data_IF_910826531394
#
_entry.id   IF_910826531394
#
_cell.length_a   1.000
_cell.length_b   1.000
_cell.length_c   1.000
_cell.angle_alpha   90.00
_cell.angle_beta   90.00
_cell.angle_gamma   90.00
#
_symmetry.space_group_name_H-M   'P 1'
#
loop_
_entity.id
_entity.type
_entity.pdbx_description
1 polymer ?
#
# COMPACT_ATOMS: atom_id res chain seq x y z
N UNK A 1 49.77 -44.17 49.31
CA UNK A 1 48.90 -43.05 48.80
C UNK A 1 49.71 -42.79 47.31
N UNK A 2 48.53 -42.96 46.30
CA UNK A 2 48.76 -42.31 45.10
C UNK A 2 47.75 -42.44 44.61
N UNK A 3 47.05 -41.34 44.09
CA UNK A 3 46.01 -40.77 43.86
C UNK A 3 45.67 -41.36 42.11
N UNK A 4 45.05 -41.95 42.26
CA UNK A 4 44.28 -41.84 40.24
C UNK A 4 43.33 -40.74 40.28
N UNK A 5 44.01 -39.98 39.45
CA UNK A 5 42.95 -39.03 38.69
C UNK A 5 42.19 -39.31 37.37
N UNK A 6 41.02 -39.38 37.72
CA UNK A 6 39.63 -39.55 36.31
C UNK A 6 40.12 -38.26 35.43
N UNK A 7 40.75 -39.24 33.88
CA UNK A 7 40.05 -38.40 33.26
C UNK A 7 38.81 -38.25 32.15
N UNK A 8 38.18 -36.76 32.49
CA UNK A 8 36.97 -36.54 32.24
C UNK A 8 37.40 -36.17 30.52
N UNK A 9 36.08 -37.21 30.20
CA UNK A 9 35.55 -37.16 28.65
C UNK A 9 35.46 -35.88 28.60
N UNK A 10 35.31 -34.98 28.25
CA UNK A 10 34.94 -33.93 27.28
C UNK A 10 34.65 -34.20 25.73
N UNK A 11 33.37 -34.57 25.25
CA UNK A 11 33.06 -34.70 23.63
C UNK A 11 32.82 -33.28 23.55
N UNK A 12 33.35 -32.52 22.94
CA UNK A 12 32.84 -31.42 21.90
C UNK A 12 32.25 -32.01 21.16
N UNK A 13 31.16 -31.64 21.15
CA UNK A 13 29.91 -31.91 19.56
C UNK A 13 30.97 -31.54 18.45
N UNK A 14 31.67 -32.03 17.38
CA UNK A 14 32.00 -31.86 16.31
C UNK A 14 30.94 -31.36 14.95
N UNK A 15 30.52 -30.21 14.94
CA UNK A 15 29.68 -29.46 13.80
C UNK A 15 30.29 -30.72 12.43
N UNK A 16 30.25 -31.65 11.98
CA UNK A 16 30.64 -31.98 10.82
C UNK A 16 30.50 -30.93 9.54
N UNK A 17 31.55 -30.13 9.37
CA UNK A 17 31.89 -29.11 8.06
C UNK A 17 31.32 -30.39 6.79
N UNK A 18 30.97 -31.49 7.03
CA UNK A 18 30.90 -31.95 5.60
C UNK A 18 30.55 -31.68 4.16
N UNK A 19 30.28 -31.74 3.04
CA UNK A 19 29.81 -31.25 2.23
C UNK A 19 30.12 -32.26 0.85
N UNK A 20 29.12 -32.22 -0.08
CA UNK A 20 29.20 -32.73 -1.66
C UNK A 20 29.53 -31.46 -2.39
N UNK A 21 28.38 -30.14 -1.88
CA UNK A 21 28.16 -29.13 -3.10
C UNK A 21 28.28 -27.92 -2.19
N UNK A 22 28.59 -26.84 -2.85
CA UNK A 22 28.63 -25.65 -2.49
C UNK A 22 26.91 -25.33 -1.46
N UNK A 23 26.10 -25.78 -2.04
CA UNK A 23 25.12 -25.36 -1.65
C UNK A 23 24.51 -25.40 -0.07
N UNK A 24 25.48 -26.84 0.10
CA UNK A 24 25.54 -27.56 1.31
C UNK A 24 26.58 -26.57 2.41
N UNK A 25 27.11 -25.18 1.99
CA UNK A 25 27.81 -24.56 2.43
C UNK A 25 27.33 -23.79 2.83
N UNK A 26 26.56 -22.66 2.18
CA UNK A 26 25.46 -21.40 2.26
C UNK A 26 25.00 -21.15 3.41
N UNK A 27 25.21 -21.81 4.19
CA UNK A 27 24.81 -21.13 5.82
C UNK A 27 25.92 -21.38 6.26
N UNK A 28 26.91 -20.84 5.94
CA UNK A 28 28.00 -20.07 6.39
C UNK A 28 28.81 -18.80 5.64
N UNK A 29 29.30 -17.84 5.85
CA UNK A 29 29.34 -16.59 5.53
C UNK A 29 30.52 -16.92 4.56
N UNK A 30 30.63 -17.20 2.98
CA UNK A 30 31.04 -17.53 1.81
C UNK A 30 31.89 -19.20 1.51
N UNK A 31 30.80 -19.51 2.11
CA UNK A 31 31.63 -21.01 2.45
C UNK A 31 31.23 -21.79 1.23
N UNK A 32 32.40 -22.48 0.88
CA UNK A 32 32.23 -23.03 -0.13
C UNK A 32 32.55 -24.90 0.13
N UNK A 33 32.57 -25.78 -0.90
CA UNK A 33 32.86 -26.77 -0.80
C UNK A 33 33.82 -27.35 -1.27
N UNK A 34 34.90 -27.57 -0.32
CA UNK A 34 36.52 -27.87 -0.96
C UNK A 34 36.80 -29.01 -0.77
N UNK A 35 37.28 -29.90 -0.85
CA UNK A 35 37.29 -31.04 -0.91
C UNK A 35 36.34 -31.89 0.48
N UNK A 36 35.40 -32.17 0.20
CA UNK A 36 34.37 -32.53 1.05
C UNK A 36 34.51 -31.94 2.42
N UNK A 37 34.53 -30.68 2.32
CA UNK A 37 34.34 -29.80 3.61
C UNK A 37 34.36 -28.15 3.60
N UNK A 38 33.28 -27.54 4.24
CA UNK A 38 32.87 -26.39 3.68
C UNK A 38 34.26 -25.47 4.20
N UNK A 39 34.95 -24.52 3.53
CA UNK A 39 36.03 -24.12 3.63
C UNK A 39 35.21 -22.23 3.32
N UNK A 40 35.68 -21.16 4.45
CA UNK A 40 35.17 -20.16 4.18
C UNK A 40 36.52 -19.25 3.84
N UNK A 41 36.49 -17.90 3.47
CA UNK A 41 37.49 -17.09 3.10
C UNK A 41 37.35 -15.74 3.28
N UNK A 42 38.53 -15.07 4.20
CA UNK A 42 38.60 -13.69 4.43
C UNK A 42 38.03 -12.69 3.25
N UNK A 43 37.51 -11.44 3.38
CA UNK A 43 37.04 -10.76 2.61
C UNK A 43 37.88 -10.07 1.48
N UNK A 44 39.26 -9.91 2.49
CA UNK A 44 39.96 -9.24 1.44
C UNK A 44 41.27 -9.86 1.27
N UNK A 45 41.38 -11.19 1.67
CA UNK A 45 42.67 -11.52 1.31
C UNK A 45 42.87 -12.92 0.99
N UNK A 46 41.22 -13.46 0.59
CA UNK A 46 41.08 -14.67 0.62
C UNK A 46 41.68 -15.84 1.46
N UNK A 47 42.33 -15.36 2.31
CA UNK A 47 42.88 -16.85 3.30
C UNK A 47 41.78 -17.59 3.72
N UNK A 48 41.94 -18.90 4.27
CA UNK A 48 40.84 -19.47 4.80
C UNK A 48 40.95 -18.86 6.39
N UNK A 49 39.45 -18.75 6.83
CA UNK A 49 38.85 -18.85 8.14
C UNK A 49 38.40 -19.47 8.91
N UNK A 50 37.99 -19.44 10.38
CA UNK A 50 36.67 -19.92 10.88
C UNK A 50 35.30 -19.66 9.97
N UNK A 51 35.09 -20.83 9.70
CA UNK A 51 33.62 -20.46 9.01
C UNK A 51 32.54 -20.01 10.07
N UNK A 52 31.95 -18.51 9.95
CA UNK A 52 31.10 -18.73 10.45
C UNK A 52 29.93 -18.60 10.36
N UNK A 53 28.56 -18.87 10.47
CA UNK A 53 27.26 -18.94 10.21
C UNK A 53 26.37 -17.76 9.65
N UNK A 54 26.20 -18.05 8.32
CA UNK A 54 25.73 -16.79 7.78
C UNK A 54 24.53 -15.70 8.72
N UNK A 55 24.93 -14.39 9.18
CA UNK A 55 23.88 -13.77 9.81
C UNK A 55 23.03 -13.45 9.19
N UNK A 56 21.97 -14.23 9.38
CA UNK A 56 20.60 -13.71 8.67
C UNK A 56 20.60 -12.67 9.25
N UNK A 57 20.55 -11.41 8.82
CA UNK A 57 20.34 -9.99 9.26
C UNK A 57 18.67 -9.87 9.59
N UNK A 58 18.19 -10.13 10.45
CA UNK A 58 16.75 -9.87 11.10
C UNK A 58 16.62 -8.92 10.75
N UNK A 59 15.87 -8.58 9.65
CA UNK A 59 15.65 -7.11 9.45
C UNK A 59 14.24 -6.76 10.08
N UNK A 60 14.06 -5.97 11.38
CA UNK A 60 13.18 -5.81 12.28
C UNK A 60 12.55 -4.72 11.25
N UNK A 61 11.96 -4.52 10.29
CA UNK A 61 11.43 -3.76 8.93
C UNK A 61 10.34 -5.02 8.15
N UNK A 62 9.21 -3.91 8.49
CA UNK A 62 7.91 -4.32 7.54
C UNK A 62 8.51 -4.79 5.47
N UNK A 63 8.22 -6.06 5.29
CA UNK A 63 8.50 -6.39 4.17
C UNK A 63 10.04 -7.55 3.95
N UNK A 64 10.92 -7.56 5.46
CA UNK A 64 11.89 -8.34 5.92
C UNK A 64 11.34 -9.58 5.94
N UNK A 65 12.71 -10.90 5.96
CA UNK A 65 12.23 -11.98 6.04
C UNK A 65 11.44 -12.99 7.55
N UNK A 66 10.93 -13.92 7.69
CA UNK A 66 10.66 -14.36 8.51
C UNK A 66 11.22 -15.09 9.90
N UNK A 67 11.76 -14.75 10.86
CA UNK A 67 10.28 -14.35 11.93
C UNK A 67 9.70 -12.83 12.22
N UNK A 68 8.55 -12.38 12.00
CA UNK A 68 8.66 -11.22 13.01
C UNK A 68 8.90 -10.97 14.30
N UNK A 69 8.78 -10.04 14.48
CA UNK A 69 9.19 -9.54 15.94
C UNK A 69 8.14 -8.16 16.32
N UNK A 70 7.97 -7.59 15.58
CA UNK A 70 7.16 -6.56 15.43
C UNK A 70 5.55 -6.66 16.08
N UNK A 71 4.79 -5.58 16.90
CA UNK A 71 3.38 -5.73 17.48
C UNK A 71 2.58 -5.83 16.13
N UNK A 72 1.53 -6.78 15.98
CA UNK A 72 0.84 -6.55 15.11
C UNK A 72 0.87 -6.88 13.70
N UNK A 73 2.36 -7.73 13.35
CA UNK A 73 3.02 -7.92 12.73
C UNK A 73 2.91 -9.66 12.29
N UNK A 74 2.40 -9.87 11.13
CA UNK A 74 2.40 -12.01 10.44
C UNK A 74 3.04 -11.61 9.73
N UNK A 75 3.83 -13.53 9.79
CA UNK A 75 4.90 -13.88 8.53
C UNK A 75 3.88 -14.37 7.92
N UNK A 76 3.77 -13.86 6.40
CA UNK A 76 3.46 -14.53 5.33
C UNK A 76 4.30 -16.25 4.73
N UNK A 77 3.48 -17.35 5.39
CA UNK A 77 4.12 -18.02 4.71
C UNK A 77 4.57 -18.54 3.65
N UNK A 78 4.15 -17.82 2.31
CA UNK A 78 4.18 -17.96 1.15
C UNK A 78 5.04 -17.15 0.18
N UNK A 79 5.46 -16.02 1.16
CA UNK A 79 6.34 -15.49 0.77
C UNK A 79 7.61 -14.81 1.56
N UNK A 80 7.43 -16.08 2.60
CA UNK A 80 8.56 -15.66 3.81
C UNK A 80 8.80 -14.38 4.21
N UNK A 81 7.99 -13.37 4.13
CA UNK A 81 7.89 -12.29 4.77
C UNK A 81 6.82 -11.78 5.45
N UNK A 82 7.56 -10.45 6.37
CA UNK A 82 6.89 -10.20 7.34
C UNK A 82 5.64 -9.19 6.31
N UNK A 83 4.82 -9.03 7.36
CA UNK A 83 3.21 -8.39 6.61
C UNK A 83 2.60 -7.77 8.19
N UNK A 84 2.27 -6.51 8.20
CA UNK A 84 1.24 -6.12 9.01
C UNK A 84 -0.02 -6.63 8.95
N UNK A 85 -0.45 -7.16 9.82
CA UNK A 85 -1.61 -7.74 10.46
C UNK A 85 -2.94 -6.89 9.65
N UNK A 86 -4.44 -7.40 9.74
CA UNK A 86 -4.88 -7.03 8.52
C UNK A 86 -5.78 -6.05 9.88
N UNK A 87 -6.09 -5.10 9.13
CA UNK A 87 -6.22 -3.12 10.02
C UNK A 87 -5.06 -2.70 9.90
N UNK A 88 -3.95 -3.07 9.78
CA UNK A 88 -2.69 -2.11 10.28
C UNK A 88 -1.75 -2.06 9.38
N UNK A 89 -0.73 -1.06 8.90
CA UNK A 89 -0.03 -0.42 7.98
C UNK A 89 1.13 -0.40 8.62
N UNK A 90 2.46 -0.51 7.60
CA UNK A 90 3.65 -0.04 7.72
C UNK A 90 3.63 1.45 8.30
N UNK A 91 4.56 1.71 9.77
CA UNK A 91 5.63 3.17 9.50
C UNK A 91 5.96 3.29 8.55
N UNK A 92 5.89 4.56 8.25
CA UNK A 92 7.50 5.30 7.13
C UNK A 92 8.77 4.43 6.98
N UNK A 93 9.18 4.31 8.15
CA UNK A 93 10.79 3.92 8.48
C UNK A 93 10.34 2.38 8.64
N UNK A 94 9.30 1.90 8.07
CA UNK A 94 8.52 0.14 8.17
C UNK A 94 8.93 -0.56 9.78
N UNK A 95 9.20 0.05 10.76
CA UNK A 95 9.35 -0.93 11.72
C UNK A 95 8.35 -1.07 12.81
N UNK A 96 7.05 -0.54 12.20
CA UNK A 96 5.88 -0.69 13.10
C UNK A 96 4.71 -0.41 12.27
N UNK A 97 3.90 -1.70 12.88
CA UNK A 97 2.65 -2.19 11.80
C UNK A 97 1.89 -0.84 12.90
N UNK A 98 1.41 0.33 11.96
CA UNK A 98 0.10 1.18 12.98
C UNK A 98 -1.70 1.07 12.46
N UNK A 99 -2.03 1.69 13.45
CA UNK A 99 -3.93 1.06 12.97
C UNK A 99 -4.08 1.94 11.22
N UNK A 100 -4.50 1.04 10.81
CA UNK A 100 -5.06 1.71 9.84
C UNK A 100 -6.04 3.12 9.35
N UNK A 101 -6.75 3.01 10.57
CA UNK A 101 -7.71 3.65 10.54
C UNK A 101 -7.55 4.41 12.20
N UNK A 102 -7.93 5.51 12.18
CA UNK A 102 -7.31 6.24 13.22
C UNK A 102 -8.39 7.79 13.47
N UNK A 103 -8.87 7.57 14.50
CA UNK A 103 -9.83 8.77 15.19
C UNK A 103 -9.57 9.96 15.01
N UNK A 104 -10.64 10.74 15.16
CA UNK A 104 -9.96 12.03 15.26
C UNK A 104 -9.59 12.49 16.35
N UNK A 105 -8.71 13.14 16.63
CA UNK A 105 -7.26 13.42 18.33
C UNK A 105 -6.76 12.47 18.79
N UNK A 106 -6.47 11.24 17.66
CA UNK A 106 -6.16 10.30 18.03
C UNK A 106 -4.30 10.95 17.27
N UNK A 107 -3.30 10.24 17.41
CA UNK A 107 -1.79 10.04 17.10
C UNK A 107 -2.32 9.08 15.54
N UNK A 108 -1.81 9.87 14.68
CA UNK A 108 -1.58 9.67 12.85
C UNK A 108 -0.39 9.68 12.42
N UNK A 109 0.05 9.07 11.43
CA UNK A 109 1.64 9.09 11.05
C UNK A 109 1.14 9.64 9.15
N UNK A 110 -0.07 9.52 8.25
CA UNK A 110 -0.57 9.35 7.46
C UNK A 110 -1.61 9.77 7.58
N UNK A 111 -1.94 11.21 6.47
CA UNK A 111 -3.14 11.12 6.79
C UNK A 111 -4.48 10.40 5.54
N UNK A 112 -4.03 9.62 5.16
CA UNK A 112 -5.22 8.62 4.90
C UNK A 112 -5.85 7.80 6.19
N UNK A 113 -5.06 7.72 7.32
CA UNK A 113 -5.49 7.13 8.45
C UNK A 113 -6.60 7.81 8.87
N UNK A 114 -6.58 9.33 9.10
CA UNK A 114 -7.79 9.91 9.88
C UNK A 114 -8.67 9.72 8.26
N UNK A 115 -8.60 9.96 7.41
CA UNK A 115 -9.81 10.25 5.85
C UNK A 115 -10.30 8.72 6.09
N UNK A 116 -9.94 7.96 6.42
CA UNK A 116 -10.63 6.26 6.29
C UNK A 116 -11.59 6.58 7.45
N UNK A 117 -11.51 6.81 9.06
CA UNK A 117 -12.11 7.25 9.54
C UNK A 117 -13.34 8.27 9.44
N UNK A 118 -12.58 9.44 9.45
CA UNK A 118 -13.61 10.91 8.82
C UNK A 118 -13.22 11.82 7.44
N UNK A 119 -14.06 11.37 6.40
CA UNK A 119 -13.52 11.92 4.70
C UNK A 119 -13.11 13.69 5.02
N UNK A 120 -13.08 14.45 6.10
CA UNK A 120 -13.03 15.45 5.93
C UNK A 120 -11.87 16.13 7.39
N UNK A 121 -11.44 15.01 7.80
CA UNK A 121 -10.02 15.11 8.42
C UNK A 121 -8.63 14.73 7.76
N UNK A 122 -7.57 14.81 8.28
CA UNK A 122 -6.97 15.04 7.63
C UNK A 122 -5.27 14.55 9.03
N UNK A 123 -4.22 14.02 8.90
CA UNK A 123 -3.33 13.65 10.11
C UNK A 123 -2.83 15.37 10.21
N UNK A 124 -3.01 16.07 10.94
CA UNK A 124 -1.83 17.56 11.00
C UNK A 124 -0.45 17.23 11.75
N UNK A 125 0.41 16.83 10.43
CA UNK A 125 1.98 16.49 11.17
C UNK A 125 2.63 17.14 12.18
N UNK A 126 2.44 18.53 12.25
CA UNK A 126 2.89 19.32 13.52
C UNK A 126 2.73 18.65 14.74
N UNK A 127 1.38 18.02 14.92
CA UNK A 127 0.91 17.94 15.97
C UNK A 127 0.85 16.30 16.26
N UNK A 128 1.16 15.26 14.79
CA UNK A 128 0.64 14.20 15.13
C UNK A 128 -0.68 13.41 15.28
N UNK A 129 -1.52 14.19 14.97
CA UNK A 129 -2.69 14.29 15.22
C UNK A 129 -3.66 14.26 14.09
N UNK A 130 -5.45 13.29 14.42
CA UNK A 130 -6.15 13.70 13.20
C UNK A 130 -6.74 14.76 13.45
N UNK A 131 -6.87 15.70 12.96
CA UNK A 131 -7.75 16.88 13.09
C UNK A 131 -8.58 17.14 11.70
N UNK A 132 -9.61 17.88 11.86
CA UNK A 132 -10.57 18.58 10.79
C UNK A 132 -10.04 19.39 10.24
N UNK A 133 -10.45 19.05 8.89
CA UNK A 133 -10.02 20.26 7.63
C UNK A 133 -10.45 21.80 7.66
N UNK A 134 -9.69 22.70 7.41
CA UNK A 134 -10.18 23.89 7.22
C UNK A 134 -12.13 23.96 6.62
N UNK A 135 -12.30 24.72 7.42
CA UNK A 135 -14.10 25.03 7.03
C UNK A 135 -15.05 23.81 7.88
N UNK A 136 -14.45 22.70 8.55
CA UNK A 136 -15.12 21.75 9.36
C UNK A 136 -14.03 21.90 10.42
N UNK A 137 -15.25 21.55 11.54
CA UNK A 137 -15.24 21.50 12.87
C UNK A 137 -15.51 20.15 14.14
N UNK A 138 -14.63 19.86 14.71
CA UNK A 138 -14.50 18.75 15.17
C UNK A 138 -15.82 18.75 16.44
N UNK A 139 -16.65 17.62 16.28
CA UNK A 139 -17.96 17.79 16.95
C UNK A 139 -18.62 16.74 17.49
N UNK A 140 -18.81 15.79 18.30
CA UNK A 140 -19.46 14.51 18.39
C UNK A 140 -18.37 13.79 18.41
N UNK A 141 -16.88 13.78 17.40
CA UNK A 141 -16.11 12.88 16.92
C UNK A 141 -16.17 12.64 15.34
N UNK A 142 -16.79 13.86 14.97
CA UNK A 142 -17.05 14.17 13.28
C UNK A 142 -16.68 15.44 13.08
N UNK A 143 -16.02 15.72 11.66
CA UNK A 143 -15.75 16.55 11.23
C UNK A 143 -17.07 17.36 10.11
N UNK A 144 -17.87 18.34 11.34
CA UNK A 144 -18.69 18.96 10.37
C UNK A 144 -18.33 20.34 10.13
N UNK A 145 -19.14 20.17 8.89
CA UNK A 145 -19.08 21.34 7.49
C UNK A 145 -19.40 22.50 8.64
N UNK A 146 -18.39 23.86 8.42
CA UNK A 146 -19.07 25.36 9.17
C UNK A 146 -19.78 26.29 8.07
N UNK A 147 -20.34 26.82 8.33
CA UNK A 147 -21.05 27.74 7.75
C UNK A 147 -20.19 29.53 8.12
N UNK A 148 -20.78 30.17 7.33
CA UNK A 148 -20.38 31.65 7.61
C UNK A 148 -21.43 32.66 8.92
N UNK A 149 -22.57 31.83 8.92
CA UNK A 149 -23.64 32.22 9.72
C UNK A 149 -23.42 32.01 11.33
N UNK A 150 -23.30 33.61 11.86
CA UNK A 150 -22.87 33.02 13.86
C UNK A 150 -24.36 32.45 14.17
N UNK A 151 -24.08 31.91 15.09
CA UNK A 151 -25.24 31.29 16.23
C UNK A 151 -25.10 31.28 17.96
N UNK A 152 -26.37 31.59 18.45
CA UNK A 152 -25.79 31.17 20.59
C UNK A 152 -26.65 29.86 20.19
N UNK A 153 -27.63 29.07 19.66
CA UNK A 153 -28.47 28.21 20.18
C UNK A 153 -28.66 27.60 18.08
N UNK A 154 -28.70 26.37 18.25
CA UNK A 154 -29.76 25.71 17.15
C UNK A 154 -30.38 26.35 16.44
N UNK A 155 -31.98 26.54 16.70
CA UNK A 155 -32.75 27.95 16.25
C UNK A 155 -32.07 28.66 15.75
N UNK A 156 -31.44 29.44 15.83
CA UNK A 156 -30.49 30.77 15.01
C UNK A 156 -30.25 30.34 13.94
N UNK A 157 -29.94 28.71 13.77
CA UNK A 157 -29.13 28.18 12.22
C UNK A 157 -30.48 27.90 11.52
N UNK A 158 -31.27 28.49 10.98
CA UNK A 158 -32.71 28.47 10.19
C UNK A 158 -33.37 27.60 10.46
N UNK A 159 -34.74 26.56 9.75
CA UNK A 159 -35.39 26.47 10.45
C UNK A 159 -35.28 24.81 9.15
N UNK A 160 -34.30 24.47 8.37
CA UNK A 160 -33.54 23.70 7.88
C UNK A 160 -33.37 22.50 8.21
N UNK A 161 -33.63 21.23 8.59
CA UNK A 161 -33.10 20.51 9.63
C UNK A 161 -31.89 19.66 9.04
N UNK A 162 -30.85 20.50 8.72
CA UNK A 162 -29.66 19.95 8.20
C UNK A 162 -28.78 21.02 9.10
N UNK A 163 -28.84 22.14 10.02
CA UNK A 163 -28.23 22.73 10.12
C UNK A 163 -28.09 22.45 11.78
N UNK A 164 -27.23 22.89 12.78
CA UNK A 164 -26.90 22.96 14.20
C UNK A 164 -25.97 24.45 14.50
N UNK A 165 -26.19 24.87 15.81
CA UNK A 165 -25.18 25.51 16.05
C UNK A 165 -24.13 24.55 17.05
N UNK A 166 -22.77 25.15 16.37
CA UNK A 166 -21.32 24.30 17.06
C UNK A 166 -21.34 25.20 18.19
N UNK A 167 -21.49 24.69 19.39
CA UNK A 167 -20.81 26.10 20.61
C UNK A 167 -19.86 26.88 20.72
N UNK A 168 -18.81 25.78 20.64
CA UNK A 168 -17.52 26.45 20.85
C UNK A 168 -16.72 27.91 19.45
N UNK A 169 -17.53 27.41 18.13
CA UNK A 169 -17.11 28.21 17.29
C UNK A 169 -18.20 29.36 17.22
N UNK A 170 -18.87 29.38 18.28
CA UNK A 170 -20.65 30.30 17.56
C UNK A 170 -20.86 30.17 16.31
N UNK A 171 -20.62 29.25 15.53
CA UNK A 171 -21.11 29.26 14.24
C UNK A 171 -21.82 28.03 14.16
N UNK A 172 -22.65 28.67 12.79
CA UNK A 172 -23.60 27.24 12.10
C UNK A 172 -22.89 25.74 11.71
N UNK A 173 -23.18 25.32 11.66
CA UNK A 173 -22.58 23.77 10.70
C UNK A 173 -23.68 23.04 10.23
N UNK A 174 -23.78 22.15 9.37
CA UNK A 174 -23.78 21.31 8.92
C UNK A 174 -24.22 19.96 9.86
N UNK A 175 -25.34 18.78 9.72
CA UNK A 175 -25.56 17.68 10.12
C UNK A 175 -24.74 16.45 9.43
N UNK A 176 -24.43 15.58 10.29
CA UNK A 176 -23.66 14.64 9.70
C UNK A 176 -24.03 13.95 8.33
N UNK A 177 -23.81 13.87 7.16
CA UNK A 177 -23.99 13.75 5.99
C UNK A 177 -24.45 14.61 4.62
N UNK A 178 -23.66 16.11 5.47
CA UNK A 178 -23.83 17.79 5.02
C UNK A 178 -22.48 17.96 4.76
N UNK A 179 -22.92 18.87 3.29
CA UNK A 179 -21.86 19.64 3.86
C UNK A 179 -21.98 21.12 3.41
N UNK A 180 -21.01 22.08 3.41
CA UNK A 180 -21.42 23.50 3.30
C UNK A 180 -21.12 23.54 1.14
N UNK A 181 -22.40 24.71 1.19
CA UNK A 181 -22.31 24.86 -0.94
C UNK A 181 -20.88 26.07 -0.82
N UNK A 182 -20.56 26.19 -2.09
CA UNK A 182 -19.33 27.17 -2.37
C UNK A 182 -19.26 27.98 -1.76
N UNK A 183 -20.18 29.03 -1.52
CA UNK A 183 -19.92 30.42 -0.49
C UNK A 183 -20.49 30.41 1.01
N UNK A 184 -20.63 28.56 1.55
CA UNK A 184 -20.49 28.28 2.52
C UNK A 184 -21.89 29.41 3.53
N UNK A 185 -22.85 29.02 3.05
CA UNK A 185 -23.59 29.80 3.23
C UNK A 185 -25.35 29.07 3.86
N UNK A 186 -25.28 27.46 3.01
CA UNK A 186 -26.12 27.23 3.17
C UNK A 186 -25.57 25.46 3.28
N UNK A 187 -26.37 24.40 3.92
CA UNK A 187 -25.75 22.63 3.92
C UNK A 187 -26.84 22.31 2.69
N UNK A 188 -25.98 21.19 1.97
CA UNK A 188 -26.35 20.29 0.76
C UNK A 188 -25.94 19.14 1.31
N UNK A 189 -26.57 17.96 0.37
CA UNK A 189 -26.25 16.79 0.07
C UNK A 189 -25.04 16.32 -0.69
N UNK A 190 -24.59 15.23 -0.24
CA UNK A 190 -23.00 14.56 -0.95
C UNK A 190 -24.02 14.72 -2.37
N UNK A 191 -23.09 14.75 -4.31
CA UNK A 191 -22.90 14.79 -5.34
C UNK A 191 -22.36 13.05 -5.53
N UNK A 192 -23.36 12.82 -6.57
CA UNK A 192 -22.41 11.26 -6.93
C UNK A 192 -21.33 11.13 -8.35
N UNK A 193 -21.14 10.12 -8.95
CA UNK A 193 -19.87 10.20 -10.22
C UNK A 193 -20.39 10.29 -10.89
N UNK A 194 -19.90 11.64 -11.48
CA UNK A 194 -20.95 12.30 -13.05
C UNK A 194 -22.14 13.60 -12.59
N UNK A 195 -22.01 13.41 -11.52
CA UNK A 195 -23.41 14.30 -11.49
C UNK A 195 -22.77 15.34 -11.27
N UNK A 196 -24.03 16.74 -11.22
CA UNK A 196 -23.65 17.80 -11.17
C UNK A 196 -22.96 18.37 -9.73
N UNK A 197 -21.62 19.33 -9.74
CA UNK A 197 -21.84 20.17 -8.46
C UNK A 197 -21.51 21.23 -8.76
N UNK A 198 -21.14 22.20 -7.47
CA UNK A 198 -20.85 23.81 -7.06
C UNK A 198 -19.56 23.38 -6.60
N UNK A 199 -18.75 22.03 -5.44
CA UNK A 199 -17.82 22.57 -5.04
C UNK A 199 -17.35 20.98 -4.60
N UNK A 200 -15.96 20.61 -4.29
CA UNK A 200 -15.58 19.19 -4.06
C UNK A 200 -16.14 18.69 -2.46
N UNK A 201 -16.48 19.69 -2.06
CA UNK A 201 -16.93 18.64 -0.72
C UNK A 201 -18.30 18.33 -0.86
N UNK A 202 -19.23 17.92 -1.92
CA UNK A 202 -20.26 17.64 -1.97
C UNK A 202 -19.80 16.10 -2.83
N UNK A 203 -18.63 16.35 -3.73
CA UNK A 203 -17.94 15.06 -4.39
C UNK A 203 -17.38 14.38 -2.69
N UNK A 204 -16.55 15.01 -2.27
CA UNK A 204 -15.63 14.21 -1.21
C UNK A 204 -17.23 13.41 -0.43
N UNK A 205 -18.07 13.75 0.31
CA UNK A 205 -19.32 13.35 0.81
C UNK A 205 -19.46 12.02 0.26
N UNK A 206 -19.77 12.08 -1.02
CA UNK A 206 -19.97 10.29 -1.89
C UNK A 206 -19.27 9.50 -1.81
N UNK A 207 -18.36 10.06 -2.42
CA UNK A 207 -16.91 9.40 -3.46
C UNK A 207 -15.93 9.37 -2.36
N UNK A 208 -15.65 9.35 -1.53
CA UNK A 208 -14.43 9.74 -0.08
C UNK A 208 -13.96 11.00 -0.74
N UNK A 209 -12.60 11.11 0.41
CA UNK A 209 -11.46 12.07 0.43
C UNK A 209 -10.95 12.01 -1.20
N UNK A 210 -10.98 11.36 -2.27
CA UNK A 210 -10.70 11.58 -3.55
C UNK A 210 -11.64 12.43 -4.17
N UNK A 211 -13.00 12.37 -3.99
CA UNK A 211 -13.73 12.90 -4.79
C UNK A 211 -13.29 14.85 -5.12
N UNK A 212 -13.42 15.00 -6.52
CA UNK A 212 -13.45 16.09 -6.64
C UNK A 212 -14.14 17.20 -7.95
N UNK A 213 -15.03 18.35 -7.69
CA UNK A 213 -15.55 19.04 -8.69
C UNK A 213 -14.75 19.73 -10.00
N UNK A 214 -14.64 18.77 -10.59
CA UNK A 214 -14.19 19.02 -12.05
C UNK A 214 -14.81 19.21 -13.14
N UNK A 215 -15.02 20.84 -13.90
CA UNK A 215 -16.04 20.85 -14.83
C UNK A 215 -17.60 20.54 -14.59
N UNK A 216 -17.67 21.19 -13.07
CA UNK A 216 -18.98 21.54 -12.55
C UNK A 216 -19.60 19.83 -12.75
N UNK A 217 -18.94 18.50 -12.73
CA UNK A 217 -19.05 17.09 -12.96
C UNK A 217 -18.25 16.68 -11.00
N UNK A 218 -18.80 15.93 -10.39
CA UNK A 218 -18.04 15.19 -9.54
C UNK A 218 -16.81 13.98 -10.24
N UNK A 219 -16.29 14.03 -10.05
CA UNK A 219 -14.84 12.96 -10.94
C UNK A 219 -13.84 12.65 -9.27
N UNK A 220 -13.29 11.51 -9.62
CA UNK A 220 -12.05 11.07 -8.72
C UNK A 220 -10.65 12.27 -9.66
N UNK A 221 -10.17 13.02 -8.11
CA UNK A 221 -8.86 13.45 -8.66
C UNK A 221 -7.52 12.78 -9.21
N UNK A 222 -6.52 13.44 -10.05
CA UNK A 222 -6.08 12.28 -10.58
C UNK A 222 -4.73 11.37 -9.83
N UNK A 223 -4.89 11.43 -8.46
CA UNK A 223 -4.23 10.48 -7.95
C UNK A 223 -5.21 9.27 -7.65
N UNK A 224 -6.66 9.40 -7.86
CA UNK A 224 -7.33 8.15 -7.74
C UNK A 224 -7.94 7.75 -8.92
N UNK A 225 -8.60 6.48 -8.73
CA UNK A 225 -9.49 5.72 -9.66
C UNK A 225 -10.72 5.69 -9.19
N UNK A 226 -11.59 5.39 -9.87
CA UNK A 226 -13.57 5.31 -9.59
C UNK A 226 -13.28 3.97 -9.59
N UNK A 227 -13.98 3.07 -8.59
CA UNK A 227 -13.82 1.81 -8.03
C UNK A 227 -15.44 1.84 -8.00
N UNK A 228 -16.57 0.30 -7.99
CA UNK A 228 -17.92 -0.12 -7.72
C UNK A 228 -17.14 -0.27 -6.40
N UNK A 229 -18.27 -0.38 -5.59
CA UNK A 229 -18.39 -0.82 -4.13
C UNK A 229 -20.04 -1.14 -3.72
N UNK A 230 -20.42 -1.84 -2.82
CA UNK A 230 -21.40 -2.62 -2.46
C UNK A 230 -21.79 -1.34 -1.46
N UNK A 231 -23.16 -1.30 -1.28
CA UNK A 231 -24.06 -0.08 -0.77
C UNK A 231 -24.01 -0.62 0.58
N UNK A 232 -23.31 0.16 1.50
CA UNK A 232 -23.69 -0.16 2.98
C UNK A 232 -24.65 0.78 3.42
N UNK A 233 -25.80 0.19 3.41
CA UNK A 233 -26.83 0.55 4.60
C UNK A 233 -27.92 -0.46 4.90
N UNK A 234 -28.04 -1.18 6.37
CA UNK A 234 -29.34 -1.93 6.43
C UNK A 234 -29.83 -0.82 7.17
N UNK A 235 -31.59 -0.95 6.69
CA UNK A 235 -32.92 -0.71 7.10
C UNK A 235 -33.13 0.75 6.72
N UNK A 236 -34.66 0.75 5.92
CA UNK A 236 -35.74 -0.02 6.44
C UNK A 236 -36.34 -0.55 5.15
N UNK A 237 -37.37 -1.52 5.34
CA UNK A 237 -38.55 -1.95 4.27
C UNK A 237 -39.18 -1.12 3.17
N UNK A 238 -38.58 -1.15 2.26
CA UNK A 238 -39.63 -1.04 1.06
C UNK A 238 -38.91 -1.84 -0.19
N UNK A 239 -39.26 -2.70 -1.18
CA UNK A 239 -38.89 -3.19 -2.21
C UNK A 239 -38.22 -2.71 -3.34
N UNK A 240 -36.71 -2.71 -2.80
CA UNK A 240 -36.51 -1.62 -4.17
C UNK A 240 -35.35 -2.50 -5.43
N UNK A 241 -35.43 -2.14 -6.16
CA UNK A 241 -34.91 -3.04 -7.83
C UNK A 241 -33.40 -3.16 -7.72
N UNK A 242 -33.11 -4.53 -8.20
CA UNK A 242 -32.03 -5.39 -7.42
C UNK A 242 -30.79 -4.65 -8.98
N UNK A 243 -30.87 -3.57 -9.09
CA UNK A 243 -30.02 -2.37 -9.52
C UNK A 243 -29.29 -1.44 -8.58
N UNK A 244 -29.96 -1.09 -7.64
CA UNK A 244 -29.39 -0.23 -6.62
C UNK A 244 -28.60 -0.37 -6.00
N UNK A 245 -27.79 -2.39 -5.87
CA UNK A 245 -26.73 -2.49 -4.78
C UNK A 245 -25.50 -1.63 -5.00
N UNK A 246 -25.12 -0.78 -5.89
CA UNK A 246 -23.73 -0.48 -5.79
C UNK A 246 -23.34 1.23 -6.39
N UNK A 247 -22.31 1.59 -5.14
CA UNK A 247 -22.18 3.20 -5.52
C UNK A 247 -20.41 3.12 -6.27
N UNK A 248 -20.06 4.42 -6.20
CA UNK A 248 -18.81 4.65 -6.98
C UNK A 248 -18.26 5.59 -5.79
N UNK A 249 -16.67 5.02 -5.72
CA UNK A 249 -15.83 5.76 -4.20
C UNK A 249 -14.66 5.66 -5.66
N UNK A 250 -14.01 6.84 -4.63
CA UNK A 250 -12.80 7.41 -5.43
C UNK A 250 -11.76 6.40 -4.58
N UNK A 251 -11.27 5.43 -5.07
CA UNK A 251 -9.81 4.42 -4.60
C UNK A 251 -8.05 5.42 -4.61
N UNK A 252 -7.75 5.27 -3.96
CA UNK A 252 -5.90 5.98 -4.31
C UNK A 252 -5.38 4.84 -5.47
N UNK A 253 -4.78 5.55 -6.60
CA UNK A 253 -4.16 4.77 -6.93
C UNK A 253 -2.98 4.04 -6.59
N UNK A 254 -2.84 2.87 -6.84
CA UNK A 254 -0.93 2.02 -6.46
C UNK A 254 -0.03 2.13 -7.08
N UNK A 255 0.34 3.02 -6.76
CA UNK A 255 2.48 3.21 -7.07
C UNK A 255 3.00 2.00 -6.73
N UNK A 256 4.39 2.80 -7.76
CA UNK A 256 5.55 1.35 -7.37
C UNK A 256 5.93 1.66 -6.17
N UNK A 257 6.14 1.09 -5.44
CA UNK A 257 6.63 0.84 -3.73
C UNK A 257 5.67 0.55 -2.50
N UNK A 258 4.73 1.21 -3.22
CA UNK A 258 3.29 1.07 -2.47
C UNK A 258 3.24 -0.72 -1.16
N UNK A 259 2.44 0.03 -0.26
CA UNK A 259 2.60 -1.53 0.88
C UNK A 259 1.47 -2.52 0.28
N UNK A 260 2.03 -3.81 0.51
CA UNK A 260 1.34 -5.02 -0.13
C UNK A 260 1.44 -5.79 0.59
N UNK A 261 0.68 -6.85 1.08
CA UNK A 261 0.26 -7.68 1.46
C UNK A 261 0.00 -9.34 0.58
N UNK A 262 -0.55 -9.13 -0.29
CA UNK A 262 -0.87 -9.91 -1.57
C UNK A 262 -0.40 -9.44 -2.84
N UNK A 263 -0.46 -9.97 -3.82
CA UNK A 263 -0.08 -9.71 -5.45
C UNK A 263 -1.92 -8.81 -5.58
N UNK A 264 -2.91 -8.97 -4.80
CA UNK A 264 -4.42 -8.35 -5.37
C UNK A 264 -4.38 -6.97 -4.58
N UNK A 265 -3.19 -6.32 -3.70
CA UNK A 265 -3.04 -5.33 -3.28
C UNK A 265 -2.45 -4.18 -4.16
N UNK A 266 -1.85 -4.52 -4.96
CA UNK A 266 -0.79 -3.95 -6.63
C UNK A 266 -1.84 -4.40 -7.34
N UNK A 267 -3.03 -4.20 -7.41
CA UNK A 267 -4.09 -4.55 -8.83
C UNK A 267 -5.11 -3.12 -8.30
N UNK A 268 -5.20 -2.92 -9.20
CA UNK A 268 -6.25 -1.60 -9.52
C UNK A 268 -7.92 -2.00 -10.06
N UNK A 269 -9.08 -2.06 -9.88
CA UNK A 269 -10.11 -2.60 -10.46
C UNK A 269 -11.07 -1.21 -10.62
N UNK A 270 -10.68 -0.30 -11.92
CA UNK A 270 -11.26 0.45 -12.51
C UNK A 270 -12.52 0.27 -12.56
N UNK A 271 -13.65 1.40 -12.88
CA UNK A 271 -15.37 0.77 -13.03
C UNK A 271 -15.19 0.65 -14.99
N UNK A 272 -13.90 0.49 -15.46
CA UNK A 272 -13.75 0.03 -17.02
C UNK A 272 -12.94 -1.56 -16.96
N UNK A 273 -12.92 -2.13 -15.79
CA UNK A 273 -12.56 -3.30 -15.99
C UNK A 273 -13.41 -4.01 -16.10
N UNK A 274 -14.01 -4.48 -17.15
CA UNK A 274 -15.08 -5.56 -17.34
C UNK A 274 -15.46 -5.54 -18.71
N UNK A 275 -15.49 -7.25 -18.89
CA UNK A 275 -16.02 -7.99 -19.87
C UNK A 275 -15.59 -7.99 -21.60
N UNK A 276 -14.83 -7.66 -22.08
CA UNK A 276 -15.05 -7.77 -23.31
C UNK A 276 -13.38 -7.94 -24.06
N UNK A 277 -12.46 -8.41 -23.44
CA UNK A 277 -11.43 -9.02 -24.01
C UNK A 277 -10.57 -9.86 -23.13
N UNK A 278 -9.64 -11.14 -23.79
CA UNK A 278 -9.40 -12.02 -22.72
C UNK A 278 -8.32 -11.46 -21.91
N UNK A 279 -8.12 -12.14 -20.25
CA UNK A 279 -7.04 -10.90 -19.39
C UNK A 279 -5.82 -11.47 -19.89
N UNK A 280 -4.95 -10.12 -19.73
CA UNK A 280 -3.85 -9.91 -20.30
C UNK A 280 -3.17 -11.45 -18.87
N UNK A 281 -2.10 -11.95 -19.46
CA UNK A 281 -1.81 -13.30 -18.25
C UNK A 281 -0.85 -12.48 -17.20
N UNK A 282 -1.02 -11.45 -17.29
CA UNK A 282 -0.14 -10.64 -16.19
C UNK A 282 -0.20 -9.52 -15.41
N UNK A 283 -0.28 -9.19 -14.10
CA UNK A 283 -1.14 -7.93 -13.59
C UNK A 283 0.19 -6.85 -13.79
N UNK A 284 0.56 -5.95 -14.16
CA UNK A 284 1.65 -4.98 -14.03
C UNK A 284 2.30 -5.27 -13.08
N UNK A 285 1.97 -4.97 -11.88
CA UNK A 285 2.80 -5.18 -10.73
C UNK A 285 2.46 -6.92 -9.83
N UNK A 286 3.27 -6.96 -9.53
CA UNK A 286 2.97 -7.87 -7.99
C UNK A 286 3.87 -7.66 -7.02
N UNK A 287 2.89 -8.29 -5.39
CA UNK A 287 4.11 -7.89 -4.28
C UNK A 287 5.08 -8.78 -4.12
N UNK A 288 6.01 -7.80 -3.49
CA UNK A 288 7.05 -8.45 -3.07
C UNK A 288 8.01 -7.86 -2.17
N UNK A 289 9.00 -8.57 -1.34
CA UNK A 289 9.29 -8.31 -0.41
C UNK A 289 8.65 -6.59 0.13
N UNK A 290 6.98 -7.10 0.92
CA UNK A 290 6.04 -6.24 0.95
C UNK A 290 5.39 -4.80 0.31
N UNK A 291 6.32 -4.58 -0.82
CA UNK A 291 6.34 -3.63 -1.57
C UNK A 291 5.55 -3.90 -3.42
N UNK A 292 4.65 -3.34 -3.63
CA UNK A 292 4.22 -3.43 -4.79
C UNK A 292 5.39 -3.13 -6.49
N UNK A 293 6.05 -3.61 -6.85
CA UNK A 293 7.16 -4.04 -7.46
C UNK A 293 6.03 -4.18 -9.32
N UNK A 294 7.17 -3.70 -10.21
CA UNK A 294 6.66 -4.02 -11.50
C UNK A 294 7.25 -5.67 -11.91
N UNK A 295 6.01 -6.68 -12.57
CA UNK A 295 6.35 -7.58 -12.52
C UNK A 295 6.62 -8.09 -13.69
N UNK A 296 7.30 -9.09 -14.13
CA UNK A 296 8.36 -9.56 -15.53
C UNK A 296 7.73 -8.96 -16.58
N UNK A 297 8.99 -8.49 -17.64
CA UNK A 297 8.37 -7.78 -18.51
C UNK A 297 7.75 -6.22 -18.58
N UNK A 298 7.76 -5.58 -17.19
CA UNK A 298 7.61 -4.25 -17.07
C UNK A 298 8.66 -3.61 -16.69
N UNK A 299 8.63 -2.21 -16.47
CA UNK A 299 9.67 -1.09 -15.94
C UNK A 299 8.88 0.20 -15.41
N UNK A 300 9.98 0.80 -14.58
CA UNK A 300 8.85 1.61 -13.91
C UNK A 300 9.34 2.97 -14.96
N UNK A 301 8.19 3.49 -15.47
CA UNK A 301 8.05 4.73 -15.61
C UNK A 301 7.02 5.99 -14.64
N UNK A 302 7.79 7.15 -14.47
CA UNK A 302 6.82 8.01 -13.46
C UNK A 302 5.86 7.18 -12.06
N UNK A 303 6.39 5.71 -11.77
CA UNK A 303 5.84 5.45 -10.90
C UNK A 303 4.99 4.30 -11.58
N UNK A 304 4.53 4.13 -12.77
CA UNK A 304 3.96 3.10 -12.94
C UNK A 304 4.65 2.01 -13.70
N UNK A 305 3.70 1.16 -13.70
CA UNK A 305 5.04 -0.20 -14.89
C UNK A 305 4.48 -0.11 -15.92
N UNK A 306 5.08 0.10 -16.58
CA UNK A 306 5.05 -0.01 -18.37
C UNK A 306 5.14 -1.19 -18.90
N UNK A 307 4.64 -1.36 -20.21
CA UNK A 307 5.35 -3.09 -20.65
C UNK A 307 6.54 -2.70 -21.45
N UNK A 308 7.82 -3.45 -21.38
CA UNK A 308 8.67 -3.33 -22.10
C UNK A 308 8.55 -2.92 -23.49
N UNK A 309 8.46 -2.47 -24.32
CA UNK A 309 8.69 -2.61 -25.83
C UNK A 309 10.06 -3.19 -26.35
N UNK A 310 9.29 -4.57 -26.48
CA UNK A 310 10.55 -5.37 -27.29
C UNK A 310 11.83 -4.87 -28.00
N UNK A 311 13.07 -4.49 -27.48
CA UNK A 311 14.02 -3.98 -28.29
C UNK A 311 14.08 -4.80 -29.14
N UNK A 312 14.11 -4.29 -30.77
CA UNK A 312 14.53 -5.17 -32.04
C UNK A 312 15.64 -6.34 -31.92
N UNK A 313 14.77 -7.32 -32.28
CA UNK A 313 16.01 -8.77 -32.81
C UNK A 313 17.28 -7.99 -33.42
N UNK A 314 18.30 -8.19 -33.17
CA UNK A 314 19.93 -7.90 -34.03
C UNK A 314 19.28 -9.46 -35.06
N UNK A 315 18.84 -9.50 -36.40
CA UNK A 315 18.81 -9.76 -37.44
C UNK A 315 20.60 -10.13 -37.70
N UNK A 316 21.37 -11.01 -36.83
CA UNK A 316 22.90 -11.83 -37.24
C UNK A 316 22.10 -12.99 -38.48
N UNK A 317 21.76 -12.08 -39.84
CA UNK A 317 21.42 -13.13 -41.00
C UNK A 317 22.86 -13.19 -41.32
N UNK A 318 23.03 -14.71 -40.65
CA UNK A 318 24.06 -15.88 -41.62
C UNK A 318 23.79 -15.33 -43.07
N UNK A 319 24.55 -15.39 -43.77
CA UNK A 319 24.72 -15.49 -45.49
C UNK A 319 26.07 -16.58 -45.26
N UNK A 320 26.03 -17.96 -45.47
CA UNK A 320 26.67 -18.77 -45.43
C UNK A 320 26.50 -19.22 -46.98
N UNK A 321 27.88 -18.83 -47.65
CA UNK A 321 28.42 -19.50 -48.97
C UNK A 321 27.54 -20.47 -50.32
N UNK A 322 27.96 -19.25 -50.76
CA UNK A 322 27.91 -20.33 -52.50
C UNK A 322 29.30 -19.64 -53.21
N UNK A 323 30.11 -20.42 -52.88
CA UNK A 323 31.15 -20.39 -54.26
C UNK A 323 30.63 -21.29 -55.28
N UNK A 324 30.49 -20.65 -57.01
CA UNK A 324 31.79 -21.56 -57.44
C UNK A 324 32.54 -21.04 -58.52
N UNK A 325 33.45 -21.55 -58.71
CA UNK A 325 34.71 -21.83 -59.77
C UNK A 325 34.45 -21.34 -60.79
N UNK A 326 35.68 -21.12 -61.85
CA UNK A 326 36.21 -21.07 -62.49
C UNK A 326 37.19 -19.85 -63.18
N UNK A 327 38.52 -20.26 -63.25
CA UNK A 327 39.39 -20.69 -64.08
C UNK A 327 39.39 -20.02 -65.41
N UNK A 328 40.19 -19.10 -65.70
CA UNK A 328 40.96 -19.08 -67.02
C UNK A 328 40.90 -17.54 -67.87
N UNK A 329 42.02 -17.03 -68.84
CA UNK A 329 42.24 -16.03 -69.43
C UNK A 329 41.84 -15.04 -69.90
N UNK A 330 42.35 -13.97 -69.74
CA UNK A 330 43.71 -13.22 -70.85
C UNK A 330 44.35 -12.15 -70.04
#
# INVERSE_FOLDING_TARGET
MVIFLAGFCLAEEILELSCSTDAQCLQFERGRCLNATCTCTARDSGQRVDCKPMEQKVTNIIGGHCPCHQDHAECNKKLEQCSCSSGFVPSEDKRRCLAEVVRLDERCEFHRQCQLADKFSSCHLSQNRCLCRSNFESHQGHCLAVLESSCVNDTDCGSCGALLCLPQLKKCGCAVNYVHNRNMTKCITGSDYGDGCDSSTACQLSLGSGGQCQDHRCACRSTHYPRKVPNAIPKEENAVDTNQLERIICEPIVPFGAYCRTNSDCQMHPLMAGESRPLPPTSSMECKWGECRCSAYHSVQDNQCVLESGGSIPTHLWIGLLIPISLILY
#
